data_IF_372579284130
#
_entry.id   IF_372579284130
#
_cell.length_a   1.000
_cell.length_b   1.000
_cell.length_c   1.000
_cell.angle_alpha   90.00
_cell.angle_beta   90.00
_cell.angle_gamma   90.00
#
_symmetry.space_group_name_H-M   'P 1'
#
loop_
_entity.id
_entity.type
_entity.pdbx_description
1 polymer ?
#
# COMPACT_ATOMS: atom_id res chain seq x y z
N UNK A 1 -14.36 15.42 23.71
CA UNK A 1 -13.24 15.08 24.13
C UNK A 1 -13.10 13.76 24.27
N UNK A 2 -12.70 13.18 23.25
CA UNK A 2 -12.46 11.79 23.21
C UNK A 2 -11.64 11.24 23.76
N UNK A 3 -11.75 10.75 24.93
CA UNK A 3 -10.79 9.99 25.96
C UNK A 3 -9.78 8.82 25.11
N UNK A 4 -8.49 9.09 25.07
CA UNK A 4 -7.61 8.07 24.73
C UNK A 4 -7.19 6.92 25.46
N UNK A 5 -8.41 5.66 25.49
CA UNK A 5 -7.99 4.64 26.42
C UNK A 5 -6.90 3.94 26.60
N UNK A 6 -6.28 4.25 28.50
CA UNK A 6 -4.67 3.48 27.50
C UNK A 6 -4.36 2.40 27.76
N UNK A 7 -5.38 1.42 27.56
CA UNK A 7 -5.42 0.00 27.23
C UNK A 7 -5.39 -0.59 26.24
N UNK A 8 -5.60 0.15 25.02
CA UNK A 8 -5.61 -0.54 23.80
C UNK A 8 -3.92 -0.44 23.84
N UNK A 9 -3.02 -1.20 24.61
CA UNK A 9 -1.56 -2.18 23.80
C UNK A 9 -2.88 -2.82 22.56
N UNK A 10 -1.84 -2.78 21.00
CA UNK A 10 -1.98 -3.39 20.18
C UNK A 10 -0.83 -4.52 20.23
N UNK A 11 -1.44 -5.69 20.91
CA UNK A 11 -0.90 -7.05 21.42
C UNK A 11 -0.28 -6.97 20.01
N UNK A 12 1.24 -6.80 19.95
CA UNK A 12 1.72 -7.40 18.99
C UNK A 12 1.19 -9.01 17.82
N UNK A 13 0.06 -8.54 17.60
CA UNK A 13 -0.12 -9.50 16.44
C UNK A 13 1.00 -9.50 15.73
N UNK A 14 1.14 -10.92 14.94
CA UNK A 14 2.88 -11.55 14.37
C UNK A 14 2.32 -10.84 13.16
N UNK A 15 2.65 -8.89 12.70
CA UNK A 15 2.21 -8.64 11.69
C UNK A 15 3.79 -8.07 11.09
N UNK A 16 4.62 -8.69 11.76
CA UNK A 16 6.05 -9.05 10.86
C UNK A 16 6.05 -9.88 9.54
N UNK A 17 6.99 -9.26 8.41
CA UNK A 17 7.33 -10.23 7.57
C UNK A 17 7.05 -11.49 7.33
N UNK A 18 6.42 -12.28 6.88
CA UNK A 18 6.39 -13.46 6.81
C UNK A 18 6.99 -14.36 5.47
N UNK A 19 7.93 -14.94 5.99
CA UNK A 19 8.49 -15.83 4.25
C UNK A 19 7.45 -16.52 4.29
N UNK A 20 6.94 -16.91 2.89
CA UNK A 20 5.71 -17.78 2.06
C UNK A 20 6.97 -18.39 1.12
N UNK A 21 6.80 -19.90 1.74
CA UNK A 21 7.02 -20.71 0.50
C UNK A 21 6.04 -21.67 0.04
N UNK A 22 5.58 -21.39 -1.06
CA UNK A 22 4.23 -21.84 -2.06
C UNK A 22 5.18 -22.59 -3.48
N UNK A 23 4.47 -23.46 -3.24
CA UNK A 23 4.59 -24.89 -4.42
C UNK A 23 3.35 -24.79 -5.48
N UNK A 24 3.23 -24.95 -6.36
CA UNK A 24 1.95 -25.74 -7.50
C UNK A 24 2.15 -26.76 -8.21
N UNK A 25 1.09 -27.59 -8.45
CA UNK A 25 1.28 -28.02 -9.29
C UNK A 25 0.99 -27.69 -11.05
N UNK A 26 1.59 -28.25 -12.20
CA UNK A 26 1.35 -28.11 -13.53
C UNK A 26 -0.16 -27.32 -13.69
N UNK A 27 -0.33 -26.35 -14.32
CA UNK A 27 -1.85 -25.76 -14.65
C UNK A 27 -2.78 -25.53 -13.59
N UNK A 28 -1.80 -25.27 -12.09
CA UNK A 28 -2.37 -24.57 -11.36
C UNK A 28 -2.02 -22.73 -11.00
N UNK A 29 -3.09 -22.01 -10.97
CA UNK A 29 -2.13 -20.76 -10.24
C UNK A 29 -2.27 -20.68 -8.88
N UNK A 30 -1.69 -20.22 -8.29
CA UNK A 30 -1.24 -19.47 -7.10
C UNK A 30 -2.41 -18.88 -6.04
N UNK A 31 -3.43 -18.51 -6.87
CA UNK A 31 -4.53 -18.61 -5.42
C UNK A 31 -4.51 -17.08 -5.06
N UNK A 32 -3.91 -15.98 -5.49
CA UNK A 32 -3.55 -14.60 -5.30
C UNK A 32 -3.78 -13.45 -5.90
N UNK A 33 -3.87 -12.54 -6.22
CA UNK A 33 -3.48 -11.30 -6.94
C UNK A 33 -2.67 -10.31 -5.56
N UNK A 34 -1.78 -9.35 -6.85
CA UNK A 34 -0.71 -8.53 -6.21
C UNK A 34 -1.70 -7.20 -5.96
N UNK A 35 -1.41 -6.71 -4.83
CA UNK A 35 -2.32 -5.36 -4.98
C UNK A 35 -1.20 -4.65 -4.44
N UNK A 36 -1.69 -3.04 -4.82
CA UNK A 36 -0.55 -1.70 -4.80
C UNK A 36 -0.84 -1.26 -3.12
N UNK A 37 -0.55 -1.54 -1.90
CA UNK A 37 -0.93 -0.87 -0.87
C UNK A 37 -0.43 0.64 -0.20
N UNK A 38 -0.68 1.74 0.19
CA UNK A 38 -0.18 2.91 1.04
C UNK A 38 0.21 2.55 2.25
N UNK A 39 1.41 2.88 2.87
CA UNK A 39 1.84 2.74 4.44
C UNK A 39 2.72 3.38 4.53
N UNK A 40 2.50 3.95 5.50
CA UNK A 40 3.47 5.10 6.84
C UNK A 40 2.79 6.70 6.09
N UNK A 41 1.77 7.34 6.00
CA UNK A 41 1.29 8.32 5.56
C UNK A 41 1.60 9.18 6.49
N UNK A 42 2.48 10.40 6.02
CA UNK A 42 3.20 11.09 7.17
C UNK A 42 1.93 12.26 7.16
N UNK A 43 2.09 12.52 8.60
CA UNK A 43 0.92 13.94 9.33
C UNK A 43 1.72 14.95 8.34
N UNK A 44 0.91 15.97 7.75
CA UNK A 44 0.71 17.26 7.62
C UNK A 44 1.41 16.89 5.62
N UNK A 45 1.46 15.86 5.31
CA UNK A 45 1.28 15.49 3.79
C UNK A 45 0.53 16.11 2.71
N UNK A 46 0.57 16.08 2.03
CA UNK A 46 -0.13 16.44 0.20
C UNK A 46 -1.44 14.96 0.30
N UNK A 47 -0.50 13.68 1.05
CA UNK A 47 -1.21 12.95 0.71
C UNK A 47 -2.42 12.40 1.87
N UNK A 48 -1.65 13.04 3.24
CA UNK A 48 -3.03 12.84 4.29
C UNK A 48 -4.01 14.26 4.17
N UNK A 49 -3.71 15.25 3.61
CA UNK A 49 -4.54 16.14 3.16
C UNK A 49 -5.37 16.20 1.86
N UNK A 50 -5.25 14.75 1.02
CA UNK A 50 -6.43 14.33 0.08
C UNK A 50 -6.93 13.46 0.96
N UNK A 51 -6.83 13.38 2.09
CA UNK A 51 -7.46 11.80 2.94
C UNK A 51 -7.13 10.88 2.35
N UNK A 52 -5.94 10.37 2.40
CA UNK A 52 -5.13 9.22 2.06
C UNK A 52 -4.76 8.88 3.42
N UNK A 53 -4.89 6.86 3.91
CA UNK A 53 -4.38 7.04 4.75
C UNK A 53 -3.88 5.51 4.53
N UNK A 54 -3.12 4.92 5.78
CA UNK A 54 -2.46 3.68 5.73
C UNK A 54 -3.61 2.24 5.54
N UNK A 55 -3.15 1.68 4.22
CA UNK A 55 -3.84 0.50 4.52
C UNK A 55 -4.97 1.09 2.73
N UNK A 56 -4.71 2.01 2.52
CA UNK A 56 -5.78 2.22 0.86
C UNK A 56 -4.92 1.47 0.01
N UNK A 57 -5.91 0.95 -0.84
CA UNK A 57 -5.58 0.20 -1.99
C UNK A 57 -5.17 1.31 -3.10
N UNK A 58 -3.74 1.29 -4.08
CA UNK A 58 -3.90 2.00 -4.96
C UNK A 58 -4.53 1.30 -6.63
N UNK A 59 -5.29 2.14 -6.45
CA UNK A 59 -5.92 1.15 -8.10
C UNK A 59 -5.79 2.17 -9.43
N UNK A 60 -5.10 3.35 -9.10
CA UNK A 60 -4.97 4.03 -10.32
C UNK A 60 -3.75 5.34 -10.18
N UNK A 61 -2.84 5.69 -10.69
CA UNK A 61 -2.28 6.36 -10.70
C UNK A 61 -2.30 8.02 -12.05
N UNK A 62 -2.60 9.28 -11.56
CA UNK A 62 -2.73 9.85 -12.92
C UNK A 62 -4.24 9.81 -13.93
N UNK A 63 -4.80 8.85 -13.06
CA UNK A 63 -6.42 8.26 -13.92
C UNK A 63 -5.83 7.11 -14.69
N UNK A 64 -4.79 6.15 -14.95
CA UNK A 64 -4.47 5.03 -15.46
C UNK A 64 -4.41 4.20 -14.60
N UNK A 65 -5.07 2.81 -14.90
CA UNK A 65 -4.87 1.72 -13.96
C UNK A 65 -3.71 0.68 -13.85
N UNK A 66 -3.49 0.57 -12.09
CA UNK A 66 -2.36 -0.03 -12.01
C UNK A 66 -1.85 -1.42 -11.53
N UNK A 67 -3.16 -2.01 -11.77
CA UNK A 67 -3.44 -3.23 -11.70
C UNK A 67 -2.32 -4.64 -12.11
N UNK A 68 -2.39 -4.17 -13.40
CA UNK A 68 -0.81 -5.31 -13.80
C UNK A 68 0.09 -4.91 -13.75
N UNK A 69 0.22 -3.51 -13.14
CA UNK A 69 1.98 -3.21 -13.41
C UNK A 69 2.42 -3.61 -12.14
N UNK A 70 3.95 -3.91 -12.28
CA UNK A 70 4.98 -3.80 -11.65
C UNK A 70 5.01 -3.04 -10.31
N UNK A 71 5.35 -3.21 -9.66
CA UNK A 71 5.78 -1.99 -8.30
C UNK A 71 6.53 -1.45 -8.67
N UNK A 72 7.80 -1.37 -9.17
CA UNK A 72 8.74 -0.36 -9.83
C UNK A 72 8.14 0.79 -10.44
N UNK A 73 7.43 -0.10 -11.89
CA UNK A 73 7.18 0.98 -12.91
C UNK A 73 5.34 1.84 -12.08
N UNK A 74 5.18 1.65 -11.13
CA UNK A 74 4.02 2.21 -10.25
C UNK A 74 4.78 3.12 -9.52
N UNK A 75 6.17 3.36 -8.74
CA UNK A 75 6.74 3.80 -8.66
C UNK A 75 7.51 5.02 -9.50
N UNK A 76 7.86 4.90 -10.76
CA UNK A 76 8.57 5.62 -12.01
C UNK A 76 7.40 6.33 -11.62
N UNK A 77 6.44 5.82 -12.50
CA UNK A 77 4.92 6.62 -13.03
C UNK A 77 4.49 8.01 -11.73
N UNK A 78 4.58 7.70 -10.15
CA UNK A 78 4.25 8.85 -9.34
C UNK A 78 5.50 9.49 -9.37
N UNK A 79 7.10 9.23 -9.51
CA UNK A 79 7.78 10.09 -9.26
C UNK A 79 8.04 11.06 -10.50
N UNK A 80 7.77 10.65 -11.53
CA UNK A 80 7.76 11.27 -13.10
C UNK A 80 6.90 12.19 -13.21
N UNK A 81 6.13 12.83 -12.66
CA UNK A 81 4.82 13.94 -12.49
C UNK A 81 4.85 14.77 -11.09
N UNK A 82 5.41 14.50 -9.86
CA UNK A 82 5.59 15.02 -8.75
C UNK A 82 6.89 16.37 -9.25
N UNK A 83 8.05 15.59 -9.83
CA UNK A 83 9.21 16.46 -9.85
C UNK A 83 9.29 17.51 -11.08
N UNK A 84 8.15 17.48 -11.62
CA UNK A 84 7.89 18.27 -12.91
C UNK A 84 6.92 19.95 -12.26
N UNK A 85 6.96 20.13 -11.25
CA UNK A 85 5.89 21.27 -10.08
C UNK A 85 7.23 22.11 -9.42
N UNK A 86 8.54 21.85 -9.62
CA UNK A 86 9.38 22.40 -9.10
C UNK A 86 10.20 23.29 -9.73
#
# INVERSE_FOLDING_TARGET
>A
VITEDPGDTYQDLDLGPRLCQISRLEGQTFGFSLLHVLRDVDMGSPAEGAGMEDGDLLLAVNGEPVESMEHEDVVQRIRERWCKGL
#
